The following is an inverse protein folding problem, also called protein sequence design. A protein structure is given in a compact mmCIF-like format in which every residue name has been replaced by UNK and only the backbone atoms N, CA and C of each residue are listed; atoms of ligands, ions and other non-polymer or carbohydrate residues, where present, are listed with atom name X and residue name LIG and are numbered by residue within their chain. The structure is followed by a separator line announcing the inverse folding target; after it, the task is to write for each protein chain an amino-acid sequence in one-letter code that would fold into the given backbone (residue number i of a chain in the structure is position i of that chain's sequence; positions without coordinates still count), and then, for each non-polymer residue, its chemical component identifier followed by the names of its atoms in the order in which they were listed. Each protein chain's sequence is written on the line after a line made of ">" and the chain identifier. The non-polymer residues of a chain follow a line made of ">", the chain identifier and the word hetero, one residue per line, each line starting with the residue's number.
data_IF_718202631263
#
_entry.id   IF_718202631263
#
_cell.length_a   1.000
_cell.length_b   1.000
_cell.length_c   1.000
_cell.angle_alpha   90.00
_cell.angle_beta   90.00
_cell.angle_gamma   90.00
#
_symmetry.space_group_name_H-M   'P 1'
#
loop_
_entity.id
_entity.type
_entity.pdbx_description
1 polymer ?
#
# COMPACT_ATOMS: atom_id res chain seq x y z
N UNK A 1 18.70 -7.08 1.17
CA UNK A 1 18.05 -6.74 1.82
C UNK A 1 16.12 -7.03 1.45
N UNK A 2 15.55 -7.81 2.20
CA UNK A 2 13.96 -8.54 1.38
C UNK A 2 13.21 -7.25 1.27
N UNK A 3 13.31 -6.47 2.22
CA UNK A 3 12.14 -5.25 2.24
C UNK A 3 12.41 -4.44 0.99
N UNK A 4 14.07 -3.97 0.61
CA UNK A 4 13.44 -3.75 -0.63
C UNK A 4 13.75 -4.18 -1.93
N UNK A 5 13.71 -5.91 -1.88
CA UNK A 5 13.31 -6.60 -2.85
C UNK A 5 11.22 -6.87 -3.28
N UNK A 6 10.98 -6.21 -2.28
CA UNK A 6 9.28 -6.50 -1.93
C UNK A 6 9.24 -5.13 -2.57
N UNK A 7 9.71 -3.85 -2.11
CA UNK A 7 9.70 -3.04 -2.35
C UNK A 7 9.80 -2.37 -4.06
N UNK A 8 11.03 -3.45 -5.22
CA UNK A 8 10.92 -3.58 -6.29
C UNK A 8 9.63 -4.45 -6.98
N UNK A 9 9.16 -5.13 -6.42
CA UNK A 9 8.18 -5.98 -7.03
C UNK A 9 6.79 -5.78 -6.71
N UNK A 10 6.91 -4.88 -5.98
CA UNK A 10 5.07 -4.30 -4.99
C UNK A 10 4.55 -2.99 -5.26
N UNK A 11 5.99 -2.34 -5.16
CA UNK A 11 5.86 -0.76 -4.99
C UNK A 11 5.98 -0.21 -3.63
N UNK A 12 6.93 0.51 -3.42
CA UNK A 12 7.51 1.13 -2.00
C UNK A 12 6.15 1.83 -1.50
N UNK A 13 4.95 2.39 -2.67
CA UNK A 13 3.86 2.64 -1.79
C UNK A 13 3.35 1.62 -1.20
N UNK A 14 3.32 0.47 -0.96
CA UNK A 14 2.82 -1.66 -0.87
C UNK A 14 3.10 -1.34 0.65
N UNK A 15 4.19 -0.53 1.24
CA UNK A 15 4.10 -0.42 2.44
C UNK A 15 3.38 0.08 3.92
N UNK A 16 3.11 1.74 3.08
CA UNK A 16 1.41 2.01 3.53
C UNK A 16 0.34 1.25 4.00
N UNK A 17 0.51 -0.02 3.29
CA UNK A 17 -0.54 -1.06 3.27
C UNK A 17 -0.52 -2.70 3.90
N UNK A 18 0.88 -2.43 4.31
CA UNK A 18 1.26 -3.49 5.43
C UNK A 18 0.91 -3.38 6.86
N UNK A 19 0.12 -4.37 7.43
CA UNK A 19 -0.26 -4.23 9.17
C UNK A 19 0.84 -4.79 9.69
N UNK A 20 1.55 -3.77 10.34
CA UNK A 20 2.76 -4.07 11.04
C UNK A 20 2.61 -5.11 11.93
N UNK A 21 1.09 -4.48 12.78
CA UNK A 21 0.93 -6.18 13.36
C UNK A 21 0.31 -7.36 13.24
N UNK A 22 0.44 -7.70 12.28
CA UNK A 22 -0.10 -9.00 10.77
C UNK A 22 1.47 -9.53 10.44
N UNK A 23 2.17 -8.54 9.59
CA UNK A 23 3.11 -8.59 9.62
C UNK A 23 4.33 -8.19 9.72
N UNK A 24 5.02 -8.78 10.89
CA UNK A 24 6.37 -8.20 11.58
C UNK A 24 7.67 -8.52 10.72
N UNK A 25 8.31 -7.44 11.23
CA UNK A 25 9.49 -7.38 10.40
C UNK A 25 10.07 -8.22 10.66
N UNK A 26 10.01 -9.37 11.56
CA UNK A 26 11.11 -10.66 11.72
C UNK A 26 10.20 -11.75 11.05
N UNK A 27 8.67 -11.40 10.28
CA UNK A 27 7.81 -12.55 9.06
C UNK A 27 8.44 -12.19 8.00
N UNK A 28 8.85 -11.22 8.03
CA UNK A 28 9.96 -10.65 6.26
C UNK A 28 10.89 -11.61 6.26
N UNK A 29 11.88 -11.16 7.34
CA UNK A 29 13.00 -11.55 7.10
C UNK A 29 13.76 -12.69 7.74
N UNK A 30 12.66 -13.61 8.43
CA UNK A 30 13.44 -14.82 8.88
C UNK A 30 12.81 -16.10 8.44
N UNK A 31 11.49 -16.32 8.52
CA UNK A 31 10.68 -17.06 8.15
C UNK A 31 10.57 -18.20 6.65
N UNK A 32 10.12 -17.12 6.01
CA UNK A 32 10.78 -17.92 4.71
C UNK A 32 11.88 -18.21 3.90
N UNK A 33 12.03 -19.17 3.07
CA UNK A 33 13.30 -18.97 2.58
C UNK A 33 13.47 -18.19 1.42
N UNK A 34 14.29 -17.85 0.53
CA UNK A 34 14.24 -17.35 -0.41
C UNK A 34 13.50 -17.60 -1.61
N UNK A 35 13.91 -18.97 -1.92
CA UNK A 35 12.61 -19.38 -2.95
C UNK A 35 10.85 -18.97 -2.24
N UNK A 36 10.34 -19.84 -1.16
CA UNK A 36 9.41 -19.28 -0.64
C UNK A 36 8.88 -17.62 -0.99
N UNK A 37 9.85 -16.48 -0.18
CA UNK A 37 9.86 -15.42 -0.22
C UNK A 37 9.30 -14.92 -1.40
N UNK A 38 9.84 -15.65 -2.86
CA UNK A 38 9.55 -14.80 -4.12
C UNK A 38 8.17 -15.42 -4.57
N UNK A 39 7.69 -17.01 -3.79
CA UNK A 39 6.46 -17.09 -4.53
C UNK A 39 5.39 -16.24 -4.01
N UNK A 40 5.90 -15.75 -2.28
CA UNK A 40 4.66 -15.23 -1.75
C UNK A 40 4.57 -13.81 -2.11
N UNK A 41 5.76 -13.05 -3.26
CA UNK A 41 5.53 -11.35 -3.86
C UNK A 41 4.61 -11.91 -5.36
N UNK A 42 4.95 -13.16 -5.70
CA UNK A 42 4.25 -13.47 -7.05
C UNK A 42 2.48 -13.84 -6.78
N UNK A 43 2.07 -14.47 -4.95
CA UNK A 43 0.95 -14.61 -4.79
C UNK A 43 0.30 -13.17 -4.63
N UNK A 44 1.06 -12.29 -4.12
CA UNK A 44 0.39 -11.21 -3.32
C UNK A 44 -0.25 -10.27 -4.26
N UNK A 45 1.04 -10.16 -5.50
CA UNK A 45 0.91 -9.15 -6.40
C UNK A 45 -0.52 -9.86 -7.23
N UNK A 46 -0.57 -11.43 -7.50
CA UNK A 46 -2.11 -12.01 -8.01
C UNK A 46 -2.91 -11.86 -7.25
N UNK A 47 -3.46 -11.78 -6.12
CA UNK A 47 -4.73 -11.32 -4.80
C UNK A 47 -4.84 -10.27 -4.86
N UNK A 48 -4.06 -9.40 -5.13
CA UNK A 48 -4.00 -7.94 -4.64
C UNK A 48 -3.47 -6.45 -6.04
N UNK A 49 -4.59 -6.84 -6.85
CA UNK A 49 -3.50 -6.40 -8.32
C UNK A 49 -3.64 -4.37 -7.58
N UNK A 50 -5.26 -4.37 -7.24
CA UNK A 50 -5.50 -3.32 -7.23
C UNK A 50 -4.36 -2.21 -6.19
N UNK A 51 -3.77 -3.51 -5.11
CA UNK A 51 -3.04 -2.74 -4.30
C UNK A 51 -1.84 -2.56 -5.07
N UNK A 52 -1.48 -3.28 -5.43
CA UNK A 52 -0.21 -2.93 -6.50
C UNK A 52 -0.18 -1.68 -6.95
N UNK A 53 -1.51 -1.49 -8.01
CA UNK A 53 -1.41 -0.58 -9.08
C UNK A 53 -0.92 0.61 -8.36
N UNK A 54 -2.02 0.61 -6.88
CA UNK A 54 -2.34 1.97 -5.89
C UNK A 54 -1.08 2.30 -5.33
N UNK A 55 -0.15 1.27 -5.14
CA UNK A 55 1.56 1.53 -4.84
C UNK A 55 1.87 2.34 -5.82
N UNK A 56 1.95 1.84 -6.84
CA UNK A 56 2.56 2.17 -8.11
C UNK A 56 2.29 4.04 -8.78
N UNK A 57 1.12 3.94 -8.64
CA UNK A 57 0.58 5.54 -8.79
C UNK A 57 1.08 6.44 -7.22
N UNK A 58 0.64 5.95 -6.33
CA UNK A 58 1.88 6.61 -5.33
C UNK A 58 3.35 6.73 -5.92
N UNK A 59 4.38 5.59 -5.62
CA UNK A 59 5.31 5.49 -6.06
C UNK A 59 5.96 6.56 -7.46
N UNK A 60 5.11 6.84 -8.11
CA UNK A 60 4.85 7.62 -9.10
C UNK A 60 5.14 9.17 -9.13
N UNK A 61 4.25 9.60 -8.18
CA UNK A 61 3.92 11.01 -7.12
C UNK A 61 5.10 11.14 -6.59
N UNK A 62 5.34 10.39 -5.72
CA UNK A 62 6.33 10.76 -4.89
C UNK A 62 7.64 10.84 -5.48
N UNK A 63 8.01 10.41 -6.78
CA UNK A 63 9.52 10.18 -7.58
C UNK A 63 10.68 9.67 -6.34
N UNK A 64 11.86 9.18 -7.35
CA UNK A 64 12.66 8.92 -6.66
C UNK A 64 13.37 9.31 -5.34
N UNK A 65 12.89 10.65 -5.37
CA UNK A 65 13.60 11.56 -3.44
C UNK A 65 12.29 11.77 -2.87
N UNK A 66 11.19 11.25 -3.12
CA UNK A 66 9.96 11.03 -2.48
C UNK A 66 10.14 9.85 -1.34
N UNK A 67 10.66 9.11 -2.31
CA UNK A 67 10.76 7.77 -1.96
C UNK A 67 11.85 7.40 -1.12
N UNK A 68 13.15 8.44 -1.18
CA UNK A 68 14.33 8.05 -0.10
C UNK A 68 13.95 9.46 1.34
N UNK A 69 12.74 9.77 1.15
CA UNK A 69 12.40 10.29 2.24
C UNK A 69 12.87 12.30 1.93
N UNK A 70 12.70 12.41 0.75
CA UNK A 70 12.71 14.03 0.66
C UNK A 70 11.41 14.66 1.05
N UNK A 71 11.29 16.16 0.64
CA UNK A 71 10.22 16.78 1.48
C UNK A 71 9.09 16.90 0.07
N UNK A 72 7.50 16.81 0.41
CA UNK A 72 6.40 16.51 -0.52
C UNK A 72 5.62 17.77 -0.07
N UNK A 73 6.26 18.50 0.67
CA UNK A 73 5.36 19.91 0.19
C UNK A 73 4.36 20.61 -0.58
N UNK A 74 5.68 20.61 -1.80
CA UNK A 74 5.29 21.31 -2.70
C UNK A 74 4.53 20.27 -3.97
N UNK A 75 4.16 19.44 -3.27
CA UNK A 75 3.43 18.26 -4.26
C UNK A 75 1.74 18.33 -4.70
N UNK A 76 1.33 18.88 -5.50
CA UNK A 76 -0.30 19.10 -5.36
C UNK A 76 -0.72 17.53 -4.75
N UNK A 77 -1.33 17.28 -3.81
CA UNK A 77 -2.19 16.10 -3.30
C UNK A 77 -2.97 15.35 -4.37
N UNK A 78 -2.05 13.69 -4.09
CA UNK A 78 -2.77 12.56 -4.47
C UNK A 78 -4.11 12.38 -3.83
N UNK A 79 -4.90 12.19 -4.82
CA UNK A 79 -6.65 11.76 -4.15
C UNK A 79 -7.16 10.74 -4.69
N UNK A 80 -7.60 10.01 -4.13
CA UNK A 80 -9.17 8.97 -5.07
C UNK A 80 -10.57 9.69 -5.10
N UNK A 81 -10.64 9.92 -6.01
CA UNK A 81 -12.41 10.70 -6.23
C UNK A 81 -13.20 8.91 -6.06
N UNK A 82 -13.31 8.83 -4.43
CA UNK A 82 -14.37 8.04 -4.58
C UNK A 82 -15.86 8.36 -5.57
N UNK A 83 -16.52 7.92 -5.78
CA UNK A 83 -17.79 8.05 -6.64
C UNK A 83 -18.60 7.13 -5.36
N UNK A 84 -19.52 8.48 -4.83
CA UNK A 84 -20.34 8.15 -3.82
C UNK A 84 -20.95 7.00 -3.83
N UNK A 85 -20.89 6.26 -3.45
CA UNK A 85 -21.80 4.65 -3.79
C UNK A 85 -22.37 4.79 -2.40
N UNK A 86 -23.61 5.76 -2.58
CA UNK A 86 -25.14 5.34 -1.49
C UNK A 86 -25.66 6.63 -1.45
N UNK A 87 -26.76 7.25 -1.59
CA UNK A 87 -27.57 8.43 -1.04
C UNK A 87 -26.96 7.89 0.82
N UNK A 88 -26.93 9.35 1.18
CA UNK A 88 -27.03 9.50 2.57
C UNK A 88 -28.50 9.29 3.25
N UNK A 89 -28.64 8.39 3.82
CA UNK A 89 -30.00 7.61 4.33
C UNK A 89 -29.53 9.11 5.41
N UNK A 90 -30.64 10.51 5.90
CA UNK A 90 -30.83 11.59 6.62
C UNK A 90 -31.62 10.22 7.66
N UNK A 91 -30.61 9.93 8.44
CA UNK A 91 -31.39 8.89 9.91
C UNK A 91 -32.38 10.31 10.35
N UNK A 92 -33.64 9.89 10.38
CA UNK A 92 -34.05 10.90 11.19
C UNK A 92 -34.48 10.44 12.54
N UNK A 93 -33.63 11.53 13.71
CA UNK A 93 -33.71 10.69 15.25
C UNK A 93 -34.83 11.13 15.48
N UNK A 94 -35.89 9.89 16.22
CA UNK A 94 -36.97 9.65 16.67
C UNK A 94 -36.77 10.31 17.90
N UNK A 95 -37.17 11.15 18.45
CA UNK A 95 -37.19 11.73 19.63
C UNK A 95 -38.06 11.15 20.95
N UNK A 96 -37.31 10.71 22.28
CA UNK A 96 -38.15 9.92 23.13
C UNK A 96 -39.63 10.49 23.46
#
# INVERSE_FOLDING_TARGET
>A
MRWYKMGQALGWGSFCLVPHNVISNSWVEYPLRIPEFDVWLELARKVNPNVVKAAQVLDTWLEPDGIAGGAISDKAPLGIKAAPNLPIFEIEEVQD
#
